data_IF_746159489696
#
_entry.id   IF_746159489696
#
_cell.length_a   1.000
_cell.length_b   1.000
_cell.length_c   1.000
_cell.angle_alpha   90.00
_cell.angle_beta   90.00
_cell.angle_gamma   90.00
#
_symmetry.space_group_name_H-M   'P 1'
#
loop_
_entity.id
_entity.type
_entity.pdbx_description
1 polymer ?
#
# COMPACT_ATOMS: atom_id res chain seq x y z
N UNK A 1 -20.30 -3.15 -3.45
CA UNK A 1 -19.69 -1.81 -3.28
C UNK A 1 -18.68 -1.35 -3.88
N UNK A 2 -18.48 -0.08 -3.89
CA UNK A 2 -16.68 0.58 -4.09
C UNK A 2 -16.65 1.63 -2.97
N UNK A 3 -15.36 1.17 -2.51
CA UNK A 3 -15.15 2.62 -1.43
C UNK A 3 -14.42 3.46 -2.54
N UNK A 4 -14.32 4.35 -2.39
CA UNK A 4 -13.63 5.59 -3.12
C UNK A 4 -12.74 6.45 -1.48
N UNK A 5 -12.09 6.58 -2.02
CA UNK A 5 -10.74 6.73 -0.91
C UNK A 5 -11.09 9.31 -0.94
N UNK A 6 -11.32 9.28 0.74
CA UNK A 6 -11.97 10.63 1.07
C UNK A 6 -11.19 11.84 0.50
N UNK A 7 -9.87 11.81 0.26
CA UNK A 7 -9.13 13.00 -0.52
C UNK A 7 -9.21 13.20 -2.18
N UNK A 8 -10.13 12.20 -2.58
CA UNK A 8 -10.24 11.96 -4.30
C UNK A 8 -10.74 14.05 -4.79
N UNK A 9 -10.51 13.81 -5.87
CA UNK A 9 -10.72 15.09 -6.08
C UNK A 9 -12.79 14.62 -6.86
N UNK A 10 -13.14 15.74 -7.03
CA UNK A 10 -14.77 15.60 -7.91
C UNK A 10 -14.72 14.75 -9.12
N UNK A 11 -13.95 14.93 -9.42
CA UNK A 11 -13.44 14.20 -11.15
C UNK A 11 -13.25 13.03 -11.23
N UNK A 12 -12.09 12.84 -10.14
CA UNK A 12 -12.29 11.29 -9.64
C UNK A 12 -12.87 10.43 -9.43
N UNK A 13 -14.07 11.07 -8.15
CA UNK A 13 -14.82 10.41 -7.81
C UNK A 13 -16.05 9.99 -8.79
N UNK A 14 -16.72 11.03 -9.84
CA UNK A 14 -17.16 11.07 -10.82
C UNK A 14 -16.64 10.45 -11.85
N UNK A 15 -15.82 10.02 -12.06
CA UNK A 15 -15.22 8.42 -13.11
C UNK A 15 -15.23 7.64 -12.01
N UNK A 16 -15.26 6.71 -11.44
CA UNK A 16 -15.58 5.87 -10.52
C UNK A 16 -17.07 5.86 -10.45
N UNK A 17 -17.80 6.41 -9.88
CA UNK A 17 -19.05 6.62 -9.76
C UNK A 17 -19.98 5.88 -11.00
N UNK A 18 -19.47 6.73 -12.01
CA UNK A 18 -19.78 6.63 -13.65
C UNK A 18 -19.48 5.21 -14.04
N UNK A 19 -18.06 4.91 -13.81
CA UNK A 19 -18.03 3.74 -14.31
C UNK A 19 -18.63 2.16 -13.69
N UNK A 20 -18.59 2.33 -12.35
CA UNK A 20 -19.52 1.35 -11.73
C UNK A 20 -20.66 1.27 -11.38
N UNK A 21 -21.42 2.50 -12.52
CA UNK A 21 -22.94 2.54 -12.45
C UNK A 21 -23.88 3.07 -11.04
N UNK A 22 -22.94 3.25 -10.34
CA UNK A 22 -23.43 3.72 -8.76
C UNK A 22 -25.28 3.99 -8.89
N UNK A 23 -25.71 3.33 -8.26
CA UNK A 23 -27.24 3.66 -7.57
C UNK A 23 -27.04 4.57 -6.58
N UNK A 24 -26.39 4.31 -5.76
CA UNK A 24 -26.20 4.91 -4.08
C UNK A 24 -25.12 5.58 -3.66
N UNK A 25 -25.04 6.70 -2.91
CA UNK A 25 -23.76 7.11 -2.61
C UNK A 25 -24.30 7.49 -1.06
N UNK A 26 -23.14 6.81 -0.28
CA UNK A 26 -23.11 7.22 1.00
C UNK A 26 -21.32 8.23 1.24
N UNK A 27 -22.02 9.35 2.32
CA UNK A 27 -20.83 10.20 2.90
C UNK A 27 -21.16 10.72 3.81
N UNK A 28 -20.66 11.50 3.90
CA UNK A 28 -20.67 12.81 5.04
C UNK A 28 -20.66 14.07 5.32
N UNK A 29 -21.15 14.68 5.87
CA UNK A 29 -21.22 16.23 6.08
C UNK A 29 -19.86 17.16 5.72
N UNK A 30 -19.29 16.20 6.22
CA UNK A 30 -17.18 16.62 6.24
C UNK A 30 -16.46 15.41 6.98
N UNK A 31 -15.41 15.28 6.64
CA UNK A 31 -14.03 14.65 7.84
C UNK A 31 -13.51 15.60 8.30
N UNK A 32 -12.43 15.05 9.28
CA UNK A 32 -11.04 15.29 9.76
C UNK A 32 -9.94 15.35 9.59
N UNK A 33 -9.23 15.47 8.81
CA UNK A 33 -7.71 15.29 8.57
C UNK A 33 -6.88 16.15 9.05
N UNK A 34 -6.24 15.78 10.56
CA UNK A 34 -5.09 16.54 11.22
C UNK A 34 -6.15 17.71 11.92
N UNK A 35 -5.76 18.88 11.90
CA UNK A 35 -6.45 20.23 12.02
C UNK A 35 -7.18 20.37 10.86
N UNK A 36 -7.71 19.80 9.42
CA UNK A 36 -8.69 20.37 8.57
C UNK A 36 -9.68 20.02 8.93
N UNK A 37 -10.79 20.77 8.22
CA UNK A 37 -11.86 19.91 7.70
C UNK A 37 -12.03 20.05 6.15
N UNK A 38 -12.63 18.60 5.98
CA UNK A 38 -12.53 18.42 4.90
C UNK A 38 -14.27 18.26 4.00
N UNK A 39 -14.80 19.49 3.15
CA UNK A 39 -15.64 19.37 2.63
C UNK A 39 -16.73 17.95 1.67
N UNK A 40 -16.63 17.20 2.43
CA UNK A 40 -16.95 15.88 1.55
C UNK A 40 -18.27 16.07 1.18
N UNK A 41 -19.18 16.42 1.47
CA UNK A 41 -20.78 17.01 0.42
C UNK A 41 -20.39 17.83 -0.35
N UNK A 42 -19.53 18.39 -0.74
CA UNK A 42 -19.43 19.66 -1.36
C UNK A 42 -18.50 18.72 -3.01
N UNK A 43 -17.60 17.91 -2.45
CA UNK A 43 -16.57 17.46 -3.03
C UNK A 43 -18.06 16.02 -3.90
N UNK A 44 -18.96 15.55 -3.39
CA UNK A 44 -19.67 14.70 -3.82
C UNK A 44 -20.58 15.23 -4.51
N UNK A 45 -21.09 16.34 -4.36
CA UNK A 45 -21.82 16.85 -5.28
C UNK A 45 -21.51 17.94 -6.34
N UNK A 46 -20.54 18.48 -6.18
CA UNK A 46 -19.84 18.44 -7.73
C UNK A 46 -19.53 17.88 -8.55
N UNK A 47 -19.32 15.89 -7.94
CA UNK A 47 -19.12 14.77 -8.66
C UNK A 47 -20.00 14.43 -9.71
N UNK A 48 -21.76 14.80 -7.96
CA UNK A 48 -23.21 14.20 -9.20
C UNK A 48 -23.16 15.19 -9.95
N UNK A 49 -22.45 15.81 -10.42
CA UNK A 49 -23.30 16.69 -11.52
C UNK A 49 -23.02 16.04 -13.16
N UNK A 50 -22.23 14.94 -13.31
CA UNK A 50 -21.83 14.33 -14.25
C UNK A 50 -22.24 12.68 -13.98
N UNK A 51 -23.03 12.39 -12.87
CA UNK A 51 -23.07 11.07 -12.62
C UNK A 51 -24.95 10.94 -12.71
N UNK A 52 -25.23 10.93 -13.60
CA UNK A 52 -26.96 10.66 -14.20
C UNK A 52 -27.32 9.16 -13.07
N UNK A 53 -26.56 8.44 -13.04
CA UNK A 53 -27.28 7.08 -12.48
C UNK A 53 -27.36 7.10 -10.99
N UNK A 54 -26.81 8.14 -10.09
CA UNK A 54 -26.87 8.15 -8.46
C UNK A 54 -28.50 8.89 -8.14
N UNK A 55 -29.10 7.70 -7.50
CA UNK A 55 -30.51 8.26 -7.61
C UNK A 55 -31.08 8.83 -6.07
N UNK A 56 -29.84 8.28 -5.04
CA UNK A 56 -30.21 8.70 -3.57
C UNK A 56 -28.87 9.10 -3.17
N UNK A 57 -28.54 9.55 -2.23
CA UNK A 57 -27.37 9.95 -1.28
C UNK A 57 -27.50 10.16 0.29
N UNK A 58 -27.23 8.99 0.81
CA UNK A 58 -27.10 9.08 2.57
C UNK A 58 -26.15 9.60 3.14
N UNK A 59 -26.62 10.51 3.87
CA UNK A 59 -25.40 11.88 4.34
C UNK A 59 -25.15 11.43 6.02
N UNK A 60 -24.02 10.96 6.12
CA UNK A 60 -23.75 11.09 7.98
C UNK A 60 -23.27 12.01 8.69
N UNK A 61 -23.69 12.38 9.52
CA UNK A 61 -23.10 13.86 10.01
C UNK A 61 -21.74 13.54 11.21
N UNK A 62 -20.96 14.64 10.87
CA UNK A 62 -19.70 14.26 11.38
C UNK A 62 -19.39 15.42 11.62
N UNK A 63 -19.03 16.48 10.74
CA UNK A 63 -18.50 17.86 11.31
C UNK A 63 -19.30 18.87 11.74
N UNK A 64 -20.48 18.54 11.77
CA UNK A 64 -21.75 19.52 11.88
C UNK A 64 -21.40 20.87 10.60
N UNK A 65 -20.69 20.55 9.91
CA UNK A 65 -20.62 22.00 9.29
C UNK A 65 -21.71 22.05 7.95
N UNK A 66 -22.34 22.93 7.70
CA UNK A 66 -23.55 23.86 6.77
C UNK A 66 -23.55 22.87 5.42
N UNK A 67 -24.42 22.25 4.90
CA UNK A 67 -23.95 21.42 3.65
C UNK A 67 -25.62 21.77 2.75
N UNK A 68 -25.56 21.59 1.95
CA UNK A 68 -27.01 22.00 0.80
C UNK A 68 -26.82 20.50 0.93
N UNK A 69 -28.39 20.23 1.05
CA UNK A 69 -29.61 18.81 0.90
C UNK A 69 -30.20 18.87 -0.34
N UNK A 70 -29.88 18.60 -1.35
CA UNK A 70 -31.13 18.08 -2.80
C UNK A 70 -32.56 17.49 -2.54
N UNK A 71 -33.27 18.07 -2.39
CA UNK A 71 -34.65 17.08 -2.24
C UNK A 71 -34.86 16.40 -3.21
N UNK A 72 -35.57 15.31 -2.62
CA UNK A 72 -35.93 13.81 -3.44
C UNK A 72 -34.37 13.36 -3.94
N UNK A 73 -33.48 14.05 -3.56
CA UNK A 73 -32.10 12.70 -3.43
C UNK A 73 -31.31 12.78 -2.52
N UNK A 74 -31.14 13.84 -1.39
CA UNK A 74 -30.37 13.74 -0.15
C UNK A 74 -31.29 12.96 0.63
N UNK A 75 -30.37 12.15 2.05
CA UNK A 75 -31.21 12.07 2.86
C UNK A 75 -30.49 11.88 4.36
N UNK A 76 -30.35 12.16 5.33
CA UNK A 76 -29.51 12.12 6.59
C UNK A 76 -29.84 10.33 6.74
N UNK A 77 -28.39 10.03 7.19
CA UNK A 77 -28.42 8.37 7.43
C UNK A 77 -28.61 8.58 8.94
N UNK A 78 -28.68 9.36 9.93
CA UNK A 78 -29.06 8.85 10.92
C UNK A 78 -30.47 8.38 11.46
N UNK A 79 -31.08 9.06 10.66
CA UNK A 79 -32.75 9.02 10.79
C UNK A 79 -33.06 7.79 10.15
N UNK A 80 -32.54 7.17 9.34
CA UNK A 80 -33.26 6.24 8.60
C UNK A 80 -32.25 4.92 9.48
N UNK A 81 -31.38 5.33 9.80
CA UNK A 81 -31.05 3.85 11.09
C UNK A 81 -31.56 4.05 12.24
N UNK A 82 -32.23 4.79 12.47
CA UNK A 82 -33.13 4.85 13.82
C UNK A 82 -34.77 4.46 13.54
N UNK A 83 -35.18 4.49 12.47
CA UNK A 83 -36.17 3.85 11.91
C UNK A 83 -35.96 2.66 11.29
N UNK A 84 -34.77 1.98 11.11
CA UNK A 84 -34.52 0.77 10.48
C UNK A 84 -34.76 -0.55 11.77
N UNK A 85 -35.08 -1.41 10.93
CA UNK A 85 -34.82 -3.08 12.22
C UNK A 85 -33.38 -3.20 12.57
N UNK A 86 -33.27 -4.11 13.63
CA UNK A 86 -32.34 -4.16 13.79
C UNK A 86 -32.28 -5.79 13.53
N UNK A 87 -33.34 -6.38 12.94
CA UNK A 87 -33.58 -7.78 12.57
C UNK A 87 -32.76 -7.60 10.67
N UNK A 88 -32.03 -8.46 10.74
CA UNK A 88 -31.50 -7.63 9.17
C UNK A 88 -31.14 -9.82 8.74
N UNK A 89 -31.77 -10.63 7.95
CA UNK A 89 -31.21 -12.11 7.59
C UNK A 89 -30.03 -11.77 6.27
N UNK A 90 -29.35 -12.40 6.40
CA UNK A 90 -28.26 -11.86 5.73
C UNK A 90 -28.50 -12.86 3.98
N UNK A 91 -28.64 -12.29 3.48
CA UNK A 91 -28.81 -12.63 2.07
C UNK A 91 -27.72 -13.81 1.39
N UNK A 92 -28.11 -15.06 0.94
CA UNK A 92 -27.68 -15.92 0.44
C UNK A 92 -27.03 -15.40 -0.80
N UNK A 93 -25.79 -15.70 -1.16
CA UNK A 93 -24.89 -15.40 -1.77
C UNK A 93 -24.24 -16.48 -2.97
N UNK A 94 -23.92 -16.56 -3.87
CA UNK A 94 -23.09 -17.44 -4.76
C UNK A 94 -21.59 -17.26 -4.51
N UNK A 95 -20.84 -18.07 -4.28
CA UNK A 95 -19.44 -17.70 -3.96
C UNK A 95 -18.59 -16.85 -4.95
N UNK A 96 -19.40 -16.82 -6.27
CA UNK A 96 -18.72 -16.09 -7.41
C UNK A 96 -19.71 -14.89 -7.53
N UNK A 97 -20.52 -14.32 -6.88
CA UNK A 97 -20.74 -13.45 -6.46
C UNK A 97 -20.29 -11.65 -6.13
N UNK A 98 -20.59 -10.96 -6.88
CA UNK A 98 -19.54 -9.99 -6.80
C UNK A 98 -19.07 -9.23 -5.43
N UNK A 99 -18.87 -9.35 -4.31
CA UNK A 99 -18.28 -8.59 -3.42
C UNK A 99 -18.13 -7.36 -3.24
N UNK A 100 -16.92 -6.72 -4.31
CA UNK A 100 -16.36 -5.07 -4.17
C UNK A 100 -16.25 -5.01 -5.34
N UNK A 101 -15.97 -3.32 -5.76
CA UNK A 101 -15.53 -3.15 -6.87
C UNK A 101 -13.92 -2.08 -6.40
N UNK A 102 -12.81 -2.85 -6.24
CA UNK A 102 -12.00 -1.33 -5.99
C UNK A 102 -10.87 -0.80 -6.94
N UNK A 103 -11.20 0.66 -7.00
CA UNK A 103 -10.05 0.55 -7.97
C UNK A 103 -8.71 1.34 -7.99
N UNK A 104 -7.78 1.06 -8.95
CA UNK A 104 -6.28 1.15 -9.07
C UNK A 104 -5.85 2.19 -10.11
N UNK A 105 -5.03 2.83 -9.64
CA UNK A 105 -4.32 3.71 -11.07
C UNK A 105 -4.17 2.74 -11.98
N UNK A 106 -4.69 3.09 -13.12
CA UNK A 106 -3.88 2.33 -14.41
C UNK A 106 -2.95 3.55 -14.61
N UNK A 107 -1.94 2.28 -15.86
CA UNK A 107 -0.89 3.22 -16.61
C UNK A 107 -1.26 3.67 -17.53
N UNK A 108 -2.52 3.74 -18.19
CA UNK A 108 -3.03 4.09 -18.95
C UNK A 108 -3.92 5.71 -18.76
N UNK A 109 -3.90 6.04 -17.50
CA UNK A 109 -4.55 6.71 -17.20
C UNK A 109 -6.41 7.06 -16.61
N UNK A 110 -6.93 5.79 -17.42
CA UNK A 110 -7.75 5.20 -16.95
C UNK A 110 -8.33 4.47 -15.83
N UNK A 111 -9.10 4.66 -14.08
CA UNK A 111 -8.31 3.91 -13.37
C UNK A 111 -9.52 2.33 -13.72
N UNK A 112 -8.70 1.50 -12.49
CA UNK A 112 -9.15 -0.06 -12.86
C UNK A 112 -9.89 -0.60 -12.05
N UNK A 113 -11.22 -1.07 -12.41
CA UNK A 113 -11.65 -1.18 -11.30
C UNK A 113 -11.96 -2.38 -11.52
N UNK A 114 -10.80 -3.04 -10.01
CA UNK A 114 -10.87 -4.64 -9.60
C UNK A 114 -12.21 -5.11 -8.73
N UNK A 115 -12.65 -6.17 -9.91
CA UNK A 115 -13.79 -6.85 -9.06
C UNK A 115 -13.23 -8.07 -7.88
N UNK A 116 -13.70 -8.28 -6.96
CA UNK A 116 -13.50 -9.33 -6.37
C UNK A 116 -14.78 -9.67 -6.02
N UNK A 117 -14.94 -11.75 -5.78
CA UNK A 117 -16.10 -12.36 -5.53
C UNK A 117 -16.00 -12.62 -4.40
N UNK A 118 -17.55 -13.13 -3.83
CA UNK A 118 -17.66 -13.31 -2.16
C UNK A 118 -16.36 -14.31 -1.30
N UNK A 119 -16.86 -15.53 -1.95
CA UNK A 119 -16.46 -16.93 -0.90
C UNK A 119 -14.53 -16.82 -1.06
N UNK A 120 -14.43 -16.49 -2.52
CA UNK A 120 -13.04 -16.43 -2.56
C UNK A 120 -11.89 -15.51 -1.61
N UNK A 121 -12.71 -14.18 -1.75
CA UNK A 121 -12.00 -13.09 -1.29
C UNK A 121 -11.79 -13.15 0.09
N UNK A 122 -12.76 -13.94 0.84
CA UNK A 122 -13.01 -13.62 2.49
C UNK A 122 -12.42 -14.90 2.69
N UNK A 123 -12.36 -16.07 2.53
CA UNK A 123 -11.83 -17.16 2.57
C UNK A 123 -10.51 -16.67 2.86
N UNK A 124 -9.82 -16.34 1.39
CA UNK A 124 -8.31 -15.84 1.32
C UNK A 124 -7.52 -14.39 2.66
N UNK A 125 -8.49 -13.91 2.68
CA UNK A 125 -8.35 -12.59 3.74
C UNK A 125 -8.76 -13.29 5.32
N UNK A 126 -9.40 -13.67 5.46
CA UNK A 126 -9.53 -14.87 6.89
C UNK A 126 -8.31 -15.61 7.04
N UNK A 127 -7.60 -16.47 6.11
CA UNK A 127 -6.73 -16.97 6.24
C UNK A 127 -5.25 -16.74 6.13
N UNK A 128 -4.85 -15.40 5.71
CA UNK A 128 -4.10 -14.90 5.74
C UNK A 128 -3.91 -13.46 6.94
N UNK A 129 -5.03 -13.10 7.19
CA UNK A 129 -5.28 -12.87 8.69
C UNK A 129 -4.38 -13.23 9.24
N UNK A 130 -5.39 -14.54 10.07
CA UNK A 130 -5.15 -15.75 10.97
C UNK A 130 -3.69 -16.01 11.26
N UNK A 131 -3.29 -16.39 10.11
CA UNK A 131 -2.04 -16.71 10.37
C UNK A 131 -0.68 -15.91 10.10
N UNK A 132 -0.68 -14.77 8.91
CA UNK A 132 0.40 -13.86 8.82
C UNK A 132 0.63 -13.27 10.36
N UNK A 133 -0.43 -12.69 10.52
CA UNK A 133 -0.35 -11.66 12.01
C UNK A 133 -0.24 -12.96 13.30
N UNK A 134 -0.55 -14.24 13.28
CA UNK A 134 -1.14 -14.89 14.55
C UNK A 134 -1.88 -14.24 15.30
N UNK A 135 -3.32 -14.26 15.41
CA UNK A 135 -4.72 -13.52 15.88
C UNK A 135 -5.10 -14.73 16.55
N UNK A 136 -5.32 -14.18 17.95
CA UNK A 136 -5.36 -15.01 18.92
C UNK A 136 -7.02 -14.26 19.75
N UNK A 137 -7.56 -15.10 20.29
CA UNK A 137 -8.73 -14.22 20.69
C UNK A 137 -8.28 -13.69 22.14
N UNK A 138 -9.22 -12.10 21.90
CA UNK A 138 -8.76 -10.97 22.76
C UNK A 138 -8.16 -10.26 21.98
N UNK A 139 -7.23 -10.51 20.77
CA UNK A 139 -6.03 -9.71 20.30
C UNK A 139 -7.10 -8.49 19.87
N UNK A 140 -6.32 -7.29 19.77
CA UNK A 140 -6.87 -5.95 19.17
C UNK A 140 -5.54 -5.82 17.89
N UNK A 141 -6.12 -5.81 17.16
CA UNK A 141 -5.79 -5.66 15.42
C UNK A 141 -5.90 -4.17 15.00
N UNK A 142 -4.73 -3.41 14.83
CA UNK A 142 -4.58 -2.08 14.00
C UNK A 142 -4.10 -2.03 12.77
N UNK A 143 -4.91 -2.02 11.98
CA UNK A 143 -4.27 -1.09 10.38
C UNK A 143 -4.37 0.37 10.19
N UNK A 144 -3.51 0.63 9.92
CA UNK A 144 -3.61 2.46 9.62
C UNK A 144 -4.31 2.49 8.31
N UNK A 145 -4.77 1.73 7.35
CA UNK A 145 -4.73 1.99 5.86
C UNK A 145 -5.86 2.08 6.37
N UNK A 146 -6.00 3.21 4.92
CA UNK A 146 -7.94 3.70 4.96
C UNK A 146 -8.33 2.67 4.53
N UNK A 147 -9.96 2.77 4.86
CA UNK A 147 -10.60 1.73 3.63
C UNK A 147 -10.74 1.55 2.47
N UNK A 148 -10.38 3.00 1.77
CA UNK A 148 -10.26 3.16 0.04
C UNK A 148 -9.43 2.50 -0.99
N UNK A 149 -8.41 1.96 0.37
CA UNK A 149 -7.34 1.02 -0.61
C UNK A 149 -7.61 -0.69 -0.07
N UNK A 150 -6.77 -1.39 -0.42
CA UNK A 150 -7.13 -2.64 -0.30
C UNK A 150 -6.57 -3.17 0.84
N UNK A 151 -5.59 -2.77 1.17
CA UNK A 151 -5.59 -2.66 3.00
C UNK A 151 -6.12 -2.47 3.95
N UNK A 152 -6.82 -1.82 3.73
CA UNK A 152 -8.05 -1.19 4.84
C UNK A 152 -9.23 -2.43 4.35
N UNK A 153 -9.53 -2.72 3.37
CA UNK A 153 -10.79 -4.02 2.72
C UNK A 153 -10.14 -5.09 3.66
N UNK A 154 -9.02 -5.80 3.48
CA UNK A 154 -8.75 -6.68 3.67
C UNK A 154 -8.24 -7.20 4.96
N UNK A 155 -7.89 -5.82 6.00
CA UNK A 155 -7.12 -5.78 7.35
C UNK A 155 -7.28 -4.43 7.87
N UNK A 156 -8.36 -3.97 7.95
CA UNK A 156 -9.05 -3.00 8.89
C UNK A 156 -9.95 -3.66 9.09
N UNK A 157 -11.30 -4.36 7.64
CA UNK A 157 -12.60 -4.85 7.76
C UNK A 157 -12.20 -6.39 7.85
N UNK A 158 -12.52 -7.24 6.45
CA UNK A 158 -12.42 -8.49 6.12
C UNK A 158 -12.07 -9.18 7.38
N UNK A 159 -10.91 -9.32 6.96
CA UNK A 159 -9.55 -10.25 7.64
C UNK A 159 -9.75 -10.36 9.60
N UNK A 160 -9.88 -9.33 10.05
CA UNK A 160 -10.35 -9.26 11.42
C UNK A 160 -11.56 -9.74 11.58
N UNK A 161 -12.88 -9.21 11.08
CA UNK A 161 -14.11 -9.43 11.56
C UNK A 161 -14.63 -11.18 10.95
N UNK A 162 -14.06 -11.70 9.60
CA UNK A 162 -14.26 -13.00 9.57
C UNK A 162 -13.22 -13.85 10.58
N UNK A 163 -12.51 -13.59 11.53
CA UNK A 163 -12.15 -13.65 12.65
C UNK A 163 -12.61 -14.09 13.60
N UNK A 164 -13.60 -13.20 13.55
CA UNK A 164 -14.05 -12.70 15.51
C UNK A 164 -13.47 -11.77 16.29
N UNK A 165 -12.47 -10.78 15.76
CA UNK A 165 -11.76 -10.36 15.75
C UNK A 165 -11.95 -8.71 16.53
N UNK A 166 -11.07 -8.58 17.14
CA UNK A 166 -11.40 -6.49 17.33
C UNK A 166 -10.74 -6.08 16.78
N UNK A 167 -10.82 -5.45 15.80
CA UNK A 167 -10.20 -4.10 15.11
C UNK A 167 -10.65 -2.64 14.95
N UNK A 168 -9.36 -1.74 14.85
CA UNK A 168 -9.34 -0.61 15.39
C UNK A 168 -9.75 0.20 14.32
N UNK A 169 -10.86 1.30 14.07
CA UNK A 169 -11.09 2.35 13.00
C UNK A 169 -10.31 3.39 13.08
N UNK A 170 -9.26 3.95 12.37
CA UNK A 170 -8.79 5.21 13.42
C UNK A 170 -8.98 6.60 11.72
N UNK A 171 -9.77 7.67 12.26
CA UNK A 171 -9.95 8.74 12.06
C UNK A 171 -8.56 9.71 12.08
N UNK A 172 -7.56 9.70 11.59
CA UNK A 172 -6.58 10.86 11.91
C UNK A 172 -5.22 10.60 11.24
N UNK A 173 -4.16 11.51 11.64
CA UNK A 173 -2.86 11.54 10.86
C UNK A 173 -1.83 11.11 12.46
N UNK A 174 -0.87 10.65 11.39
CA UNK A 174 0.42 10.06 12.66
C UNK A 174 1.03 11.55 13.67
N UNK A 175 1.04 12.52 12.81
CA UNK A 175 1.75 13.92 13.37
C UNK A 175 0.57 14.70 13.87
N UNK A 176 -0.48 14.19 14.04
CA UNK A 176 -1.94 15.32 14.86
C UNK A 176 -2.42 14.59 16.03
N UNK A 177 -2.29 15.30 17.16
CA UNK A 177 -1.80 16.32 17.63
C UNK A 177 -0.24 16.71 17.72
N UNK A 178 0.82 15.54 18.23
CA UNK A 178 2.01 15.53 17.70
C UNK A 178 2.08 14.25 17.16
N UNK A 179 3.20 13.84 16.91
CA UNK A 179 4.23 12.21 16.54
C UNK A 179 4.15 11.24 17.50
N UNK A 180 3.45 11.00 18.67
CA UNK A 180 3.03 10.20 19.51
C UNK A 180 1.95 9.64 19.65
N UNK A 181 1.07 10.59 18.65
CA UNK A 181 0.14 9.80 18.51
C UNK A 181 -0.87 8.37 18.10
N UNK A 182 0.56 7.76 17.59
CA UNK A 182 0.07 6.25 17.11
C UNK A 182 0.14 5.50 18.23
N UNK A 183 1.59 5.85 19.32
CA UNK A 183 1.80 5.34 20.61
C UNK A 183 0.87 5.44 21.37
N UNK A 184 0.24 6.91 21.58
CA UNK A 184 -0.76 6.83 22.41
C UNK A 184 -1.67 5.87 22.36
N UNK A 185 -2.10 5.38 21.25
CA UNK A 185 -3.53 4.67 20.80
C UNK A 185 -3.13 3.49 20.87
N UNK A 186 -2.25 2.67 20.37
CA UNK A 186 -1.60 1.66 20.91
C UNK A 186 -1.66 1.25 22.15
N UNK A 187 -1.30 2.38 23.41
CA UNK A 187 -0.98 1.86 24.90
C UNK A 187 -2.45 2.13 25.29
N UNK A 188 -3.20 3.13 24.91
CA UNK A 188 -4.63 3.32 25.51
C UNK A 188 -5.47 2.02 25.37
N UNK A 189 -5.37 1.51 24.01
CA UNK A 189 -6.34 0.56 23.14
C UNK A 189 -5.69 -1.09 23.69
N UNK A 190 -4.64 -0.93 23.85
CA UNK A 190 -4.09 -1.80 24.28
C UNK A 190 -3.81 -2.88 22.99
N UNK A 191 -3.46 -2.27 21.72
CA UNK A 191 -2.92 -2.71 20.38
C UNK A 191 -2.20 -3.84 20.45
N UNK A 192 -2.90 -5.14 19.97
CA UNK A 192 -1.32 -6.12 20.43
C UNK A 192 -1.03 -6.53 18.46
N UNK A 193 -1.33 -5.87 18.11
CA UNK A 193 -0.89 -6.13 16.03
C UNK A 193 -1.25 -4.40 15.46
N UNK A 194 -0.19 -4.35 15.22
CA UNK A 194 -0.18 -3.17 14.49
C UNK A 194 0.59 -3.28 13.02
N UNK A 195 -0.32 -2.82 12.25
CA UNK A 195 0.17 -3.01 10.90
C UNK A 195 -0.08 -1.44 9.72
N UNK A 196 1.31 -1.02 9.51
CA UNK A 196 1.32 0.55 8.98
C UNK A 196 2.45 0.38 7.53
N UNK A 197 2.29 1.44 6.93
CA UNK A 197 2.78 1.43 6.06
C UNK A 197 4.38 2.41 6.21
N UNK A 198 5.30 1.71 5.52
CA UNK A 198 6.63 2.07 5.30
C UNK A 198 6.87 3.46 5.84
N UNK A 199 6.12 4.44 4.50
CA UNK A 199 6.37 6.10 4.73
C UNK A 199 5.81 6.70 5.61
N UNK A 200 4.87 5.98 6.58
CA UNK A 200 4.57 6.19 7.89
C UNK A 200 5.70 5.94 9.12
N UNK A 201 6.41 4.89 8.90
CA UNK A 201 7.21 4.65 9.61
C UNK A 201 8.53 5.50 9.60
N UNK A 202 9.35 6.04 7.95
CA UNK A 202 9.70 6.81 7.92
C UNK A 202 9.75 8.44 8.08
N UNK A 203 8.39 8.41 7.95
CA UNK A 203 8.21 10.25 8.52
C UNK A 203 8.25 9.88 10.17
N UNK A 204 7.57 8.80 10.87
CA UNK A 204 7.87 8.76 12.64
C UNK A 204 9.60 8.62 13.23
N UNK A 205 10.11 7.97 12.12
CA UNK A 205 11.62 7.76 12.46
C UNK A 205 12.47 9.01 12.28
N UNK A 206 11.79 10.40 11.79
CA UNK A 206 12.64 11.10 11.24
C UNK A 206 12.23 12.26 12.86
N UNK A 207 11.83 11.55 13.57
CA UNK A 207 11.29 12.39 14.78
C UNK A 207 12.21 12.18 15.85
N UNK A 208 12.44 12.74 17.01
CA UNK A 208 12.44 12.50 18.52
C UNK A 208 11.97 11.57 18.74
N UNK A 209 12.97 10.48 19.20
CA UNK A 209 12.58 9.17 19.73
C UNK A 209 11.42 9.62 21.50
N UNK A 210 11.64 10.64 21.20
CA UNK A 210 10.98 10.93 23.01
C UNK A 210 9.42 10.47 22.75
N UNK A 211 8.96 10.40 21.43
CA UNK A 211 7.59 10.74 20.63
C UNK A 211 7.44 8.72 21.22
N UNK A 212 7.89 8.11 20.86
CA UNK A 212 7.66 6.58 21.16
C UNK A 212 8.20 5.97 22.24
N UNK A 213 9.70 6.66 23.13
CA UNK A 213 9.82 6.25 24.38
C UNK A 213 8.76 6.36 25.50
N UNK A 214 8.15 7.68 25.04
CA UNK A 214 6.66 7.69 26.47
C UNK A 214 5.76 7.02 26.32
N UNK A 215 5.86 5.35 26.04
CA UNK A 215 5.04 4.72 25.70
C UNK A 215 5.67 3.13 25.58
N UNK A 216 5.31 2.55 26.41
CA UNK A 216 6.42 1.37 26.57
C UNK A 216 5.89 0.46 25.83
N UNK A 217 4.59 0.50 25.41
CA UNK A 217 4.15 -0.39 23.94
C UNK A 217 4.33 -2.16 23.89
N UNK A 218 4.08 -2.09 25.46
CA UNK A 218 4.20 -4.17 26.14
C UNK A 218 3.39 -4.97 25.79
N UNK A 219 1.96 -4.36 25.58
CA UNK A 219 0.71 -4.93 24.59
C UNK A 219 0.99 -4.84 23.30
N UNK A 220 2.15 -4.57 22.51
CA UNK A 220 2.60 -5.33 20.99
C UNK A 220 2.95 -6.89 21.33
N UNK A 221 2.89 -7.50 20.43
CA UNK A 221 2.58 -9.20 19.87
C UNK A 221 3.70 -8.71 18.45
N UNK A 222 2.92 -8.53 17.37
CA UNK A 222 3.10 -8.12 15.99
C UNK A 222 2.95 -6.81 15.73
N UNK A 223 4.21 -7.02 14.71
CA UNK A 223 3.81 -5.21 13.94
C UNK A 223 4.01 -6.07 12.09
N UNK A 224 3.89 -4.92 11.59
CA UNK A 224 3.85 -5.70 9.62
C UNK A 224 3.85 -3.98 9.31
N UNK A 225 4.22 -4.31 8.12
CA UNK A 225 4.64 -3.62 7.14
C UNK A 225 3.78 -3.39 5.89
N UNK A 226 3.47 -2.67 5.17
CA UNK A 226 2.71 -3.13 3.38
C UNK A 226 2.19 -1.91 2.69
N UNK A 227 2.56 -2.56 1.76
CA UNK A 227 2.33 -0.98 0.26
C UNK A 227 3.53 -0.46 -0.77
N UNK A 228 4.87 -0.49 0.38
CA UNK A 228 5.98 -0.73 -0.57
C UNK A 228 6.97 -1.52 0.46
N UNK A 229 8.32 -1.70 -0.67
CA UNK A 229 9.25 -2.10 0.37
C UNK A 229 9.90 -1.38 1.47
N UNK A 230 10.43 -1.70 2.73
CA UNK A 230 10.46 -1.33 3.58
C UNK A 230 12.24 -1.27 3.72
N UNK A 231 12.82 0.30 3.63
CA UNK A 231 14.34 -0.10 3.43
C UNK A 231 14.31 -0.32 5.24
N UNK A 232 15.93 -0.64 5.08
CA UNK A 232 16.38 -1.42 6.25
C UNK A 232 16.67 -0.40 7.32
N UNK A 233 17.19 0.42 7.41
CA UNK A 233 16.87 1.85 8.67
C UNK A 233 15.59 1.54 8.89
N UNK A 234 14.61 1.78 8.55
CA UNK A 234 13.11 2.06 8.86
C UNK A 234 12.99 0.87 9.76
N UNK A 235 13.34 -0.52 8.93
CA UNK A 235 12.83 -1.88 9.61
C UNK A 235 13.70 -2.05 10.92
N UNK A 236 15.03 -1.39 10.69
CA UNK A 236 15.64 -1.50 12.02
C UNK A 236 15.33 -0.54 13.37
N UNK A 237 14.78 0.73 12.95
CA UNK A 237 14.06 1.25 13.69
C UNK A 237 12.36 0.98 14.34
N UNK A 238 11.86 0.60 13.35
CA UNK A 238 10.96 0.08 13.65
C UNK A 238 10.81 -1.69 14.90
N UNK A 239 12.10 -2.33 14.29
CA UNK A 239 12.18 -3.50 15.25
C UNK A 239 12.70 -2.87 16.61
N UNK A 240 13.87 -2.09 17.06
CA UNK A 240 14.45 -1.59 17.85
C UNK A 240 13.41 -0.39 18.74
N UNK A 241 12.64 -0.02 18.00
CA UNK A 241 11.60 1.17 18.88
C UNK A 241 10.12 1.22 19.36
N UNK A 242 9.86 0.33 18.16
CA UNK A 242 8.30 -0.31 18.51
C UNK A 242 8.25 -1.43 18.84
N UNK A 243 9.07 -2.27 18.23
CA UNK A 243 8.69 -3.59 18.51
C UNK A 243 9.74 -4.50 19.69
N UNK A 244 10.90 -3.52 20.26
CA UNK A 244 11.29 -3.86 21.26
C UNK A 244 11.85 -4.93 21.26
N UNK A 245 12.60 -5.26 19.75
CA UNK A 245 13.37 -6.78 19.51
C UNK A 245 12.63 -7.93 19.77
N UNK A 246 11.15 -8.15 20.50
CA UNK A 246 10.39 -9.06 20.57
C UNK A 246 9.77 -9.29 19.75
N UNK A 247 8.75 -8.10 18.73
CA UNK A 247 7.53 -8.25 18.38
C UNK A 247 7.82 -8.73 16.59
N UNK A 248 8.08 -10.08 15.96
CA UNK A 248 8.64 -10.20 14.92
C UNK A 248 7.54 -9.09 13.46
N UNK A 249 8.61 -8.74 12.55
CA UNK A 249 8.21 -7.96 11.39
C UNK A 249 7.45 -8.29 10.41
N UNK A 250 6.21 -8.77 10.32
CA UNK A 250 5.18 -8.98 9.13
C UNK A 250 5.76 -8.30 7.94
N UNK A 251 7.05 -8.12 7.48
CA UNK A 251 6.86 -7.38 5.65
C UNK A 251 6.11 -8.06 4.71
N UNK A 252 5.63 -7.48 4.53
CA UNK A 252 4.08 -8.47 3.71
C UNK A 252 3.70 -7.61 1.89
N UNK A 253 4.31 -8.89 1.09
CA UNK A 253 3.82 -8.17 -0.66
C UNK A 253 2.77 -8.99 -0.67
N UNK A 254 1.81 -8.11 -1.35
CA UNK A 254 0.72 -8.10 -2.10
C UNK A 254 0.36 -6.85 -2.65
N UNK A 255 -0.67 -6.89 -3.86
CA UNK A 255 -1.58 -6.21 -4.60
C UNK A 255 -2.87 -6.32 -4.07
N UNK A 256 -3.79 -5.31 -5.02
CA UNK A 256 -4.71 -5.30 -4.77
C UNK A 256 -5.78 -6.48 -5.91
N UNK A 257 -5.18 -6.50 -7.04
CA UNK A 257 -5.49 -7.82 -7.66
C UNK A 257 -5.43 -8.89 -7.09
N UNK A 258 -4.85 -9.48 -5.81
CA UNK A 258 -4.24 -10.59 -5.34
C UNK A 258 -5.66 -11.15 -4.39
N UNK A 259 -5.92 -9.65 -3.32
CA UNK A 259 -7.06 -9.85 -2.32
C UNK A 259 -6.78 -9.74 -0.84
N UNK A 260 -5.15 -10.60 -0.84
CA UNK A 260 -4.52 -10.69 0.30
C UNK A 260 -3.10 -10.95 0.22
N UNK A 261 -2.48 -11.21 1.42
CA UNK A 261 -0.83 -11.26 1.39
C UNK A 261 -0.33 -12.58 0.87
N UNK A 262 0.16 -12.51 -0.03
CA UNK A 262 1.21 -13.74 -0.88
C UNK A 262 2.32 -14.09 -0.51
N UNK A 263 3.27 -13.08 -0.05
CA UNK A 263 4.33 -13.66 0.38
C UNK A 263 4.67 -12.61 1.80
N UNK A 264 5.07 -13.68 2.72
CA UNK A 264 4.90 -13.02 4.20
C UNK A 264 6.15 -13.79 5.29
N UNK A 265 6.37 -13.29 6.63
CA UNK A 265 7.07 -14.26 7.06
C UNK A 265 5.31 -14.91 7.99
N UNK A 266 5.09 -15.99 8.33
CA UNK A 266 4.44 -16.35 9.29
C UNK A 266 5.33 -16.10 10.64
N UNK A 267 4.47 -14.97 11.46
CA UNK A 267 4.97 -14.61 12.34
C UNK A 267 4.82 -15.44 13.79
N UNK A 268 6.06 -15.79 14.45
CA UNK A 268 6.92 -16.57 15.21
C UNK A 268 7.10 -17.55 15.04
N UNK A 269 6.88 -18.23 13.32
CA UNK A 269 7.46 -19.46 12.69
C UNK A 269 8.66 -19.02 11.78
N UNK A 270 7.97 -17.74 10.95
CA UNK A 270 9.60 -17.66 9.79
C UNK A 270 10.55 -16.65 10.39
N UNK A 271 11.44 -17.06 10.22
CA UNK A 271 12.76 -15.48 10.51
C UNK A 271 12.72 -14.61 9.84
N UNK A 272 12.75 -13.36 10.47
CA UNK A 272 12.24 -11.85 9.65
C UNK A 272 13.56 -11.57 9.20
N UNK A 273 13.64 -11.40 8.01
CA UNK A 273 15.08 -10.69 7.76
C UNK A 273 14.83 -9.18 6.86
N UNK A 274 15.98 -8.05 7.39
CA UNK A 274 15.33 -6.68 6.61
C UNK A 274 15.07 -6.53 5.77
N UNK A 275 14.02 -6.04 4.62
CA UNK A 275 13.89 -5.64 3.76
C UNK A 275 13.35 -7.11 2.19
N UNK A 276 12.96 -7.49 3.02
CA UNK A 276 12.90 -9.30 2.65
C UNK A 276 11.13 -9.54 3.13
N UNK A 277 10.35 -9.45 2.38
CA UNK A 277 9.13 -10.46 2.16
C UNK A 277 9.01 -11.99 2.85
N UNK A 278 10.31 -12.73 2.67
CA UNK A 278 10.65 -13.94 2.81
C UNK A 278 9.97 -14.82 2.25
N UNK A 279 8.63 -15.96 2.39
CA UNK A 279 8.13 -16.72 1.94
C UNK A 279 7.17 -16.57 1.55
N UNK A 280 6.50 -17.33 0.13
CA UNK A 280 5.75 -17.30 -0.06
C UNK A 280 4.43 -17.96 0.74
N UNK A 281 3.33 -18.14 1.33
CA UNK A 281 2.55 -18.31 1.87
C UNK A 281 2.15 -19.76 1.44
N UNK A 282 1.55 -20.84 2.19
CA UNK A 282 1.02 -21.77 1.74
C UNK A 282 0.00 -21.97 0.47
N UNK A 283 0.09 -22.32 -0.43
CA UNK A 283 -1.04 -22.45 -1.50
C UNK A 283 -0.26 -21.60 -3.00
N UNK A 284 0.68 -20.54 -2.48
CA UNK A 284 1.04 -19.60 -3.08
C UNK A 284 2.63 -20.33 -3.95
N UNK A 285 2.78 -20.03 -5.20
CA UNK A 285 3.91 -20.56 -6.61
C UNK A 285 4.22 -19.83 -7.22
N UNK A 286 5.18 -18.87 -6.34
CA UNK A 286 5.69 -17.34 -7.05
C UNK A 286 6.94 -18.37 -8.25
N UNK A 287 7.37 -17.52 -8.93
CA UNK A 287 7.92 -17.90 -10.30
C UNK A 287 8.60 -16.59 -10.37
N UNK A 288 10.66 -16.74 -10.99
CA UNK A 288 11.11 -15.31 -11.38
C UNK A 288 10.93 -15.94 -12.51
N UNK A 289 10.88 -15.12 -13.60
CA UNK A 289 10.63 -15.18 -15.32
C UNK A 289 11.86 -14.40 -15.77
N UNK A 290 12.85 -14.84 -16.94
CA UNK A 290 13.63 -13.82 -17.58
C UNK A 290 13.08 -13.18 -18.50
N UNK A 291 14.01 -12.65 -19.43
CA UNK A 291 13.45 -11.72 -20.39
C UNK A 291 13.19 -12.74 -21.79
N UNK A 292 13.40 -14.09 -21.86
CA UNK A 292 12.76 -14.93 -22.75
C UNK A 292 11.62 -15.23 -22.38
N UNK A 293 11.15 -15.48 -21.49
CA UNK A 293 9.97 -16.12 -20.77
C UNK A 293 10.39 -17.45 -20.18
N UNK A 294 11.52 -17.50 -19.93
CA UNK A 294 11.45 -18.75 -19.19
C UNK A 294 11.88 -18.73 -17.48
N UNK A 295 11.34 -19.66 -16.53
CA UNK A 295 11.30 -20.02 -15.14
C UNK A 295 12.95 -19.77 -15.05
N UNK A 296 13.66 -18.86 -14.03
CA UNK A 296 14.86 -18.99 -13.41
C UNK A 296 14.44 -19.91 -12.08
N UNK A 297 15.44 -21.18 -12.18
CA UNK A 297 15.51 -21.89 -12.00
C UNK A 297 16.62 -21.85 -9.92
N UNK A 298 16.87 -22.37 -9.30
CA UNK A 298 17.84 -22.03 -7.87
C UNK A 298 17.10 -20.96 -6.92
N UNK A 299 18.35 -20.11 -6.26
CA UNK A 299 18.51 -19.51 -5.30
C UNK A 299 19.60 -18.21 -6.34
N UNK A 300 19.32 -17.35 -5.29
CA UNK A 300 20.28 -15.73 -5.70
C UNK A 300 20.68 -15.51 -7.49
N UNK A 301 18.82 -15.58 -7.40
CA UNK A 301 18.19 -15.22 -8.77
C UNK A 301 17.61 -13.58 -8.82
N UNK A 302 17.43 -12.66 -9.80
CA UNK A 302 16.52 -12.01 -9.97
C UNK A 302 16.10 -12.33 -11.09
N UNK A 303 14.40 -11.48 -11.03
CA UNK A 303 13.72 -11.84 -12.42
C UNK A 303 12.28 -11.37 -12.34
N UNK A 304 11.12 -10.99 -13.09
CA UNK A 304 10.02 -10.63 -13.05
C UNK A 304 9.26 -11.58 -12.24
N UNK A 305 8.33 -11.28 -11.65
CA UNK A 305 7.54 -11.94 -10.69
C UNK A 305 6.21 -12.23 -10.91
N UNK A 306 5.72 -13.92 -11.32
CA UNK A 306 4.94 -14.57 -11.47
C UNK A 306 4.38 -15.38 -10.74
N UNK A 307 3.00 -16.07 -10.58
CA UNK A 307 1.80 -16.33 -9.46
C UNK A 307 2.00 -17.38 -10.39
N UNK A 308 2.22 -19.17 -10.27
CA UNK A 308 2.11 -19.74 -11.51
C UNK A 308 0.67 -20.63 -11.59
N UNK A 309 0.06 -20.23 -10.34
CA UNK A 309 -1.37 -21.14 -10.54
C UNK A 309 -2.33 -20.31 -9.86
N UNK A 310 -4.01 -19.91 -9.66
CA UNK A 310 -4.60 -19.41 -9.40
C UNK A 310 -4.74 -19.42 -8.11
N UNK A 311 -5.15 -18.32 -6.90
CA UNK A 311 -5.60 -18.56 -5.44
C UNK A 311 -6.82 -18.07 -5.29
N UNK A 312 -7.86 -18.38 -4.24
CA UNK A 312 -9.21 -17.97 -4.38
C UNK A 312 -9.45 -16.88 -3.59
N UNK A 313 -8.06 -15.66 -3.53
CA UNK A 313 -7.81 -14.38 -3.18
C UNK A 313 -8.34 -13.47 -4.33
N UNK A 314 -7.73 -14.29 -6.17
CA UNK A 314 -7.68 -13.43 -6.96
C UNK A 314 -8.57 -12.95 -7.91
N UNK A 315 -8.43 -11.45 -8.10
CA UNK A 315 -9.27 -10.65 -8.72
C UNK A 315 -9.93 -11.25 -9.84
N UNK A 316 -11.04 -11.47 -10.44
CA UNK A 316 -11.60 -11.88 -11.85
C UNK A 316 -11.80 -11.11 -12.63
N UNK A 317 -11.79 -10.20 -12.31
CA UNK A 317 -11.67 -9.13 -14.13
C UNK A 317 -12.00 -7.52 -13.23
N UNK A 318 -11.57 -6.84 -14.45
CA UNK A 318 -11.67 -5.05 -14.10
C UNK A 318 -13.38 -5.16 -14.97
N UNK A 319 -14.13 -4.23 -14.31
CA UNK A 319 -15.19 -3.68 -14.21
C UNK A 319 -15.16 -3.51 -15.77
N UNK A 320 -16.25 -4.21 -16.31
CA UNK A 320 -16.52 -3.40 -17.67
C UNK A 320 -15.25 -3.94 -18.84
N UNK A 321 -14.27 -4.15 -18.50
CA UNK A 321 -13.54 -4.26 -19.51
C UNK A 321 -12.64 -6.01 -19.16
N UNK A 322 -13.04 -6.88 -19.45
CA UNK A 322 -12.32 -8.53 -18.82
C UNK A 322 -10.94 -8.54 -20.32
N UNK A 323 -11.44 -7.80 -21.33
CA UNK A 323 -9.93 -8.08 -22.17
C UNK A 323 -8.72 -7.15 -21.88
N UNK A 324 -8.79 -6.10 -20.94
CA UNK A 324 -7.72 -5.89 -20.26
C UNK A 324 -7.46 -6.33 -18.97
N UNK A 325 -8.06 -6.71 -17.88
CA UNK A 325 -7.22 -7.55 -17.30
C UNK A 325 -6.32 -8.68 -17.94
N UNK A 326 -7.24 -10.12 -19.07
CA UNK A 326 -6.24 -10.51 -19.63
C UNK A 326 -5.08 -9.88 -20.30
N UNK A 327 -4.92 -8.69 -20.79
CA UNK A 327 -3.99 -8.33 -21.27
C UNK A 327 -2.86 -7.85 -20.17
N UNK A 328 -3.28 -7.49 -19.44
CA UNK A 328 -2.60 -6.43 -18.27
C UNK A 328 -1.63 -7.51 -17.29
N UNK A 329 -2.49 -8.76 -16.86
CA UNK A 329 -1.83 -9.73 -16.22
C UNK A 329 -1.23 -11.43 -16.87
N UNK A 330 -1.99 -11.36 -17.79
CA UNK A 330 -1.96 -12.95 -18.47
C UNK A 330 -0.99 -12.99 -19.73
N UNK A 331 -0.98 -11.71 -20.61
CA UNK A 331 -0.53 -12.09 -21.51
C UNK A 331 0.58 -11.86 -21.73
N UNK A 332 1.71 -11.07 -21.03
CA UNK A 332 3.14 -11.35 -20.68
C UNK A 332 3.70 -12.36 -20.39
N UNK A 333 3.23 -13.51 -19.84
CA UNK A 333 3.34 -14.44 -19.32
C UNK A 333 2.62 -15.37 -19.29
N UNK A 334 2.39 -16.23 -20.91
CA UNK A 334 1.16 -16.89 -20.36
C UNK A 334 0.91 -18.44 -19.77
N UNK A 335 -0.22 -18.25 -18.62
CA UNK A 335 -0.71 -19.28 -18.05
C UNK A 335 -0.04 -18.79 -16.30
N UNK A 336 0.04 -17.89 -16.79
CA UNK A 336 0.61 -17.50 -14.76
C UNK A 336 -0.02 -15.90 -15.00
N UNK A 337 -0.07 -15.52 -13.40
CA UNK A 337 -0.03 -14.28 -12.97
C UNK A 337 0.71 -13.07 -13.03
N UNK A 338 1.18 -12.11 -13.85
CA UNK A 338 1.91 -11.24 -13.94
C UNK A 338 2.30 -10.16 -13.12
N UNK A 339 2.41 -9.95 -12.29
CA UNK A 339 2.45 -8.85 -10.89
C UNK A 339 3.19 -7.42 -11.09
N UNK A 340 3.91 -7.60 -12.33
CA UNK A 340 3.93 -6.13 -12.93
C UNK A 340 5.50 -5.67 -11.63
N UNK A 341 5.45 -6.59 -10.62
CA UNK A 341 6.67 -6.33 -9.80
C UNK A 341 7.96 -7.52 -10.00
N UNK A 342 9.63 -6.77 -10.16
CA UNK A 342 10.44 -7.58 -10.13
C UNK A 342 10.70 -8.02 -8.24
N UNK A 343 11.63 -9.08 -8.36
CA UNK A 343 12.14 -10.28 -7.02
C UNK A 343 13.09 -9.77 -7.36
N UNK A 344 13.70 -10.49 -5.97
CA UNK A 344 15.20 -11.04 -5.85
C UNK A 344 14.56 -12.65 -5.08
N UNK A 345 15.59 -13.58 -5.74
CA UNK A 345 15.19 -14.78 -3.99
C UNK A 345 16.67 -15.15 -3.89
N UNK A 346 16.75 -14.69 -2.52
CA UNK A 346 18.10 -15.11 -2.10
C UNK A 346 18.83 -16.47 -1.62
N UNK A 347 19.58 -16.77 -1.05
CA UNK A 347 20.51 -17.94 -1.57
C UNK A 347 19.81 -19.34 -0.13
N UNK A 348 18.33 -18.66 0.70
CA UNK A 348 17.69 -19.51 1.38
C UNK A 348 16.50 -19.62 1.18
N UNK A 349 16.33 -18.96 -0.35
CA UNK A 349 14.69 -19.02 -1.03
C UNK A 349 13.63 -17.81 -0.76
N UNK A 350 14.73 -16.74 0.33
CA UNK A 350 13.55 -15.75 0.63
C UNK A 350 13.36 -14.49 -0.61
N UNK A 351 12.41 -14.18 -0.56
CA UNK A 351 12.04 -13.41 -2.10
C UNK A 351 11.78 -11.42 -1.38
N UNK A 352 12.68 -11.30 -1.53
CA UNK A 352 12.77 -9.73 -2.03
C UNK A 352 12.14 -8.37 -3.01
N UNK A 353 11.26 -7.72 -2.95
CA UNK A 353 10.62 -7.43 -4.37
C UNK A 353 11.50 -5.99 -4.69
N UNK A 354 12.19 -5.96 -5.86
CA UNK A 354 13.39 -5.18 -6.46
C UNK A 354 12.51 -3.41 -7.40
N UNK A 355 11.11 -3.89 -6.80
CA UNK A 355 10.46 -2.66 -7.36
C UNK A 355 9.51 -3.02 -8.83
N UNK A 356 8.63 -1.88 -9.53
CA UNK A 356 7.89 -2.36 -10.51
C UNK A 356 9.24 -2.79 -11.71
N UNK A 357 8.45 -3.51 -12.66
CA UNK A 357 9.42 -4.09 -13.88
C UNK A 357 9.29 -2.64 -14.55
N UNK A 358 8.38 -1.90 -14.70
CA UNK A 358 7.96 -0.82 -15.80
C UNK A 358 9.20 0.53 -14.63
N UNK A 359 9.61 0.15 -13.83
CA UNK A 359 10.09 1.28 -13.08
C UNK A 359 12.10 0.44 -12.69
N UNK A 360 12.12 -0.48 -13.69
CA UNK A 360 13.56 -1.17 -14.08
C UNK A 360 14.40 -0.09 -15.24
N UNK A 361 15.53 -0.01 -14.73
CA UNK A 361 16.20 0.92 -15.82
C UNK A 361 17.02 0.15 -16.32
N UNK A 362 17.11 -0.14 -17.75
CA UNK A 362 18.14 -0.85 -18.17
C UNK A 362 19.25 -0.31 -18.68
N UNK A 363 20.82 -0.68 -17.98
CA UNK A 363 21.72 0.38 -17.93
C UNK A 363 22.99 -0.27 -19.04
N UNK A 364 23.38 -0.57 -19.85
CA UNK A 364 24.45 -1.10 -20.48
C UNK A 364 24.18 -2.39 -20.37
N UNK A 365 22.54 -3.19 -20.97
CA UNK A 365 21.92 -4.35 -20.92
C UNK A 365 22.03 -4.70 -19.60
N UNK A 366 22.09 -4.02 -18.32
CA UNK A 366 21.46 -4.58 -17.30
C UNK A 366 20.39 -4.07 -16.79
N UNK A 367 19.42 -4.99 -16.19
CA UNK A 367 18.01 -4.35 -15.61
C UNK A 367 18.26 -4.09 -14.10
N UNK A 368 18.43 -2.73 -13.74
CA UNK A 368 18.51 -2.12 -13.01
C UNK A 368 17.35 -2.07 -11.75
N UNK A 369 17.12 -2.32 -10.63
CA UNK A 369 15.90 -2.19 -10.21
C UNK A 369 16.39 -1.08 -9.21
N UNK A 370 15.15 -0.01 -9.46
CA UNK A 370 15.49 1.59 -9.05
C UNK A 370 15.56 1.43 -7.41
N UNK A 371 14.26 0.69 -6.68
CA UNK A 371 14.51 0.12 -5.06
C UNK A 371 15.48 -0.27 -4.49
N UNK A 372 16.41 -0.74 -4.76
CA UNK A 372 17.98 -1.52 -4.61
C UNK A 372 18.60 -0.09 -4.49
N UNK A 373 19.00 0.37 -5.35
CA UNK A 373 19.92 2.31 -5.37
C UNK A 373 19.14 3.34 -4.66
N UNK A 374 17.89 3.28 -4.50
CA UNK A 374 16.78 4.16 -3.21
C UNK A 374 17.59 3.68 -2.18
N UNK A 375 17.51 2.23 -2.05
CA UNK A 375 17.46 2.29 -0.05
C UNK A 375 19.32 2.36 -0.25
N UNK A 376 20.12 2.37 -1.59
CA UNK A 376 21.87 2.55 -1.13
C UNK A 376 21.78 3.98 -0.79
N UNK A 377 21.11 4.74 -1.15
CA UNK A 377 21.05 6.17 -0.99
C UNK A 377 20.11 6.48 -0.30
N UNK A 378 19.41 5.93 0.44
CA UNK A 378 18.88 6.79 2.08
C UNK A 378 19.04 6.33 3.40
N UNK A 379 20.12 5.23 2.50
CA UNK A 379 21.01 4.78 4.24
C UNK A 379 21.99 6.17 4.70
N UNK A 380 22.38 6.51 3.20
CA UNK A 380 23.73 8.12 3.34
C UNK A 380 22.64 8.91 4.98
N UNK A 381 23.45 9.26 5.76
CA UNK A 381 23.07 10.04 7.11
C UNK A 381 22.76 11.40 6.61
N UNK A 382 22.81 12.14 5.27
CA UNK A 382 22.15 13.43 5.28
C UNK A 382 20.80 13.34 4.12
N UNK A 383 20.22 11.76 3.96
CA UNK A 383 19.43 11.93 2.30
C UNK A 383 18.38 11.73 3.25
N UNK A 384 17.37 12.21 2.96
CA UNK A 384 15.50 11.70 3.71
C UNK A 384 14.80 10.96 3.08
N UNK A 385 15.20 11.28 1.42
CA UNK A 385 14.61 9.98 0.65
C UNK A 385 14.50 10.49 -0.46
N UNK A 386 15.15 9.68 -1.46
CA UNK A 386 15.12 9.24 -2.71
C UNK A 386 14.25 8.56 -3.88
N UNK A 387 14.22 9.16 -4.88
CA UNK A 387 13.48 8.60 -6.57
C UNK A 387 14.28 8.10 -7.75
N UNK A 388 14.60 7.22 -8.15
CA UNK A 388 15.35 7.07 -9.42
C UNK A 388 14.61 6.69 -10.40
N UNK A 389 14.84 7.14 -11.72
CA UNK A 389 14.30 7.25 -13.25
C UNK A 389 15.37 7.25 -14.23
N UNK A 390 15.07 6.71 -15.10
CA UNK A 390 15.61 6.22 -16.13
C UNK A 390 15.64 7.40 -16.88
N UNK A 391 17.01 8.26 -17.99
CA UNK A 391 16.88 8.98 -18.76
C UNK A 391 17.66 8.22 -20.02
N UNK A 392 17.18 8.96 -21.47
CA UNK A 392 18.23 8.46 -22.83
C UNK A 392 19.92 8.51 -22.50
N UNK A 393 20.09 7.73 -22.91
CA UNK A 393 21.96 8.06 -22.52
C UNK A 393 22.55 7.61 -24.12
N UNK A 394 23.27 8.49 -24.83
CA UNK A 394 23.96 7.86 -25.74
C UNK A 394 24.69 6.81 -25.97
N UNK A 395 25.52 6.21 -24.90
CA UNK A 395 26.42 5.39 -25.09
C UNK A 395 25.55 4.42 -23.97
N UNK A 396 24.85 4.08 -22.65
CA UNK A 396 24.41 3.16 -22.22
C UNK A 396 23.29 2.41 -22.39
N UNK A 397 22.49 3.62 -23.34
CA UNK A 397 20.96 3.22 -23.55
C UNK A 397 20.34 3.93 -22.75
N UNK A 398 19.81 3.64 -21.20
CA UNK A 398 19.66 4.63 -20.24
C UNK A 398 20.58 4.87 -18.99
N UNK A 399 20.45 6.06 -18.84
CA UNK A 399 21.21 6.12 -17.56
C UNK A 399 20.53 6.14 -16.42
N UNK A 400 21.01 6.68 -14.88
CA UNK A 400 20.40 6.97 -14.20
C UNK A 400 20.40 8.54 -13.36
N UNK A 401 19.07 8.78 -13.31
CA UNK A 401 18.90 10.42 -13.00
C UNK A 401 18.21 10.32 -11.29
N UNK A 402 18.64 10.39 -10.28
CA UNK A 402 18.35 10.84 -9.04
C UNK A 402 17.84 11.96 -8.50
N UNK A 403 16.31 11.82 -8.04
CA UNK A 403 15.94 12.90 -7.09
C UNK A 403 15.98 12.64 -5.98
N UNK A 404 16.37 13.63 -5.08
CA UNK A 404 17.16 13.21 -3.60
C UNK A 404 16.62 14.70 -2.62
N UNK A 405 15.97 13.59 -1.68
CA UNK A 405 15.36 15.29 -0.76
C UNK A 405 16.41 14.88 0.27
N UNK A 406 17.44 16.00 1.56
CA UNK A 406 17.79 16.15 2.23
C UNK A 406 17.40 16.42 3.02
N UNK A 407 18.00 15.69 4.62
CA UNK A 407 18.01 16.25 5.69
C UNK A 407 17.92 16.98 6.22
N UNK A 408 17.60 18.11 7.06
CA UNK A 408 18.30 19.67 7.40
C UNK A 408 19.65 19.64 7.90
N UNK A 409 20.60 18.37 8.10
CA UNK A 409 21.86 17.56 8.56
C UNK A 409 22.63 17.97 7.12
N UNK A 410 22.27 17.72 6.03
CA UNK A 410 22.76 18.12 5.01
C UNK A 410 22.49 18.93 4.17
N UNK A 411 21.22 20.14 4.56
CA UNK A 411 21.17 21.18 3.43
C UNK A 411 22.21 22.62 3.10
N UNK A 412 23.50 22.25 4.30
CA UNK A 412 24.35 23.45 4.57
C UNK A 412 25.78 22.49 4.26
N UNK A 413 25.51 21.49 3.46
CA UNK A 413 26.90 20.52 3.18
C UNK A 413 27.24 21.07 1.59
N UNK A 414 28.64 20.73 1.53
CA UNK A 414 29.34 20.92 -0.26
C UNK A 414 27.97 20.07 -0.90
N UNK A 415 27.41 20.39 -2.11
CA UNK A 415 26.69 19.17 -2.99
C UNK A 415 27.57 18.80 -3.53
N UNK A 416 28.47 18.67 -4.43
CA UNK A 416 29.80 18.00 -4.94
C UNK A 416 30.36 16.86 -3.88
N UNK A 417 30.33 16.97 -2.92
CA UNK A 417 30.96 16.01 -2.12
C UNK A 417 29.78 15.12 -1.74
N UNK A 418 28.61 15.42 -1.39
CA UNK A 418 27.74 14.55 -1.17
C UNK A 418 27.04 14.22 -2.69
N UNK A 419 27.21 14.47 -3.47
CA UNK A 419 27.10 13.49 -4.94
C UNK A 419 28.30 12.66 -4.86
N UNK A 420 29.65 13.13 -4.77
CA UNK A 420 30.23 11.80 -4.35
C UNK A 420 29.59 10.82 -3.02
N UNK A 421 29.48 10.94 -2.38
CA UNK A 421 29.17 10.20 -1.09
C UNK A 421 28.43 9.20 -1.28
N UNK A 422 27.25 9.71 -2.01
CA UNK A 422 26.07 9.02 -2.41
C UNK A 422 26.18 8.03 -3.53
N UNK A 423 27.24 8.26 -4.61
CA UNK A 423 27.52 7.30 -5.44
C UNK A 423 28.50 6.48 -4.90
N UNK A 424 29.12 7.05 -3.88
CA UNK A 424 30.04 5.77 -3.24
C UNK A 424 29.21 4.90 -2.46
N UNK A 425 28.46 5.24 -1.68
CA UNK A 425 27.26 4.12 -0.96
C UNK A 425 26.69 3.29 -2.21
N UNK A 426 25.88 3.63 -3.45
CA UNK A 426 26.04 2.85 -3.93
C UNK A 426 26.47 2.19 -4.38
N UNK A 427 27.90 2.32 -4.55
CA UNK A 427 29.25 1.59 -5.29
C UNK A 427 29.07 0.31 -4.34
N UNK A 428 28.92 0.50 -3.14
CA UNK A 428 29.93 -0.15 -1.80
C UNK A 428 28.67 -1.57 -2.08
N UNK A 429 27.02 -0.81 -2.38
CA UNK A 429 26.36 -1.78 -1.95
C UNK A 429 25.59 -2.43 -3.00
N UNK A 430 25.66 -1.81 -4.11
CA UNK A 430 25.42 -2.66 -5.22
C UNK A 430 26.15 -2.96 -6.35
N UNK A 431 27.08 -1.87 -6.79
CA UNK A 431 27.97 -1.79 -7.55
C UNK A 431 28.35 -0.69 -8.49
N UNK A 432 29.49 -0.31 -9.25
CA UNK A 432 29.90 0.61 -10.16
C UNK A 432 29.17 0.85 -11.30
N UNK A 433 28.14 0.19 -11.74
CA UNK A 433 27.30 -0.07 -12.48
C UNK A 433 26.01 0.92 -12.50
N UNK A 434 25.87 1.05 -10.98
CA UNK A 434 24.56 1.39 -10.49
C UNK A 434 24.43 3.03 -9.88
N UNK A 435 25.91 3.55 -10.45
CA UNK A 435 26.23 4.56 -10.26
C UNK A 435 24.93 6.38 -10.79
N UNK A 436 24.79 6.98 -10.18
CA UNK A 436 23.91 8.36 -10.80
C UNK A 436 24.80 9.08 -11.83
N UNK A 437 24.11 8.82 -12.55
CA UNK A 437 24.93 10.24 -13.84
C UNK A 437 23.99 11.25 -13.48
N UNK A 438 23.41 11.26 -12.93
CA UNK A 438 22.83 12.97 -12.91
C UNK A 438 22.03 12.71 -11.15
N UNK A 439 22.44 13.33 -10.21
CA UNK A 439 21.86 13.95 -8.91
C UNK A 439 20.74 15.49 -8.81
N UNK A 440 19.79 15.74 -8.49
CA UNK A 440 19.02 16.74 -8.63
C UNK A 440 18.47 16.44 -7.02
N UNK A 441 19.01 17.90 -6.09
CA UNK A 441 18.71 17.79 -4.94
C UNK A 441 17.12 18.80 -5.27
N UNK A 442 15.96 18.02 -4.63
CA UNK A 442 14.60 18.90 -3.95
C UNK A 442 14.20 18.80 -2.93
N UNK A 443 13.04 19.48 -2.86
CA UNK A 443 12.51 19.78 -1.30
C UNK A 443 11.80 18.65 -0.97
N UNK A 444 10.62 17.91 -2.12
CA UNK A 444 9.65 17.23 -2.21
C UNK A 444 9.71 16.11 -3.32
N UNK A 445 9.14 14.88 -3.66
CA UNK A 445 9.08 13.96 -4.44
C UNK A 445 7.57 14.25 -4.93
N UNK A 446 6.78 14.10 -5.95
CA UNK A 446 5.68 13.80 -6.70
C UNK A 446 5.07 12.46 -5.88
N UNK A 447 3.95 12.43 -5.49
CA UNK A 447 3.70 10.90 -4.67
C UNK A 447 1.79 10.99 -4.88
N UNK A 448 1.41 9.61 -5.18
CA UNK A 448 0.04 9.73 -4.47
C UNK A 448 -0.37 9.92 -3.55
N UNK A 449 -1.77 10.17 -3.57
CA UNK A 449 -2.12 10.11 -1.84
C UNK A 449 -2.31 9.16 -1.23
N UNK A 450 -1.49 7.36 -1.19
CA UNK A 450 -1.23 6.94 -0.91
C UNK A 450 0.61 6.57 -0.47
N UNK A 451 1.01 7.50 -0.89
CA UNK A 451 2.63 7.88 -0.82
C UNK A 451 3.42 7.48 -1.60
N UNK A 452 2.86 6.56 -2.50
CA UNK A 452 3.94 6.34 -3.24
C UNK A 452 4.18 7.10 -4.57
N UNK A 453 5.88 6.83 -4.53
CA UNK A 453 6.33 8.15 -5.62
C UNK A 453 5.48 7.71 -7.15
N UNK A 454 5.54 9.19 -7.81
CA UNK A 454 4.79 8.89 -8.76
C UNK A 454 6.12 9.06 -10.37
N UNK A 455 6.85 8.55 -10.30
CA UNK A 455 8.40 8.38 -11.33
C UNK A 455 7.95 8.53 -12.46
N UNK A 456 6.48 8.86 -13.09
CA UNK A 456 6.00 9.42 -15.01
C UNK A 456 6.24 10.58 -14.53
N UNK A 457 5.98 11.47 -13.50
CA UNK A 457 5.96 12.74 -13.36
C UNK A 457 7.61 13.22 -13.55
N UNK A 458 8.76 12.42 -12.59
CA UNK A 458 9.89 12.81 -12.65
C UNK A 458 10.85 12.56 -14.13
#
# INVERSE_FOLDING_TARGET
HSVIFAGFSSSAVASRINDSECKMVITSDGGYRGNKTIDLKGIIDEALETCPTVQSVLVAKRTETTIAMKAGRDQWLQPLLDQASDNNVAEIMDAEDPLFILYTSGSTGKPKGMVHTTAGYMVYTSYTFKNVFNHEENDIFWCTADIGWITGHSYTLYGPLLNGGTTVIFEGIPSYPDFSRFWETIEKHKITQFYTAPTAIRSLAKESLEYVQRFPLKSLKVIGSVGAPINEEAWHWFNDHVGDKRCPIVDTWWQTETGGIMIAPISFVTPTKPTYATLPLPGIQPVLMDDKRNEIEGNQVVGSLCIKFPWPGIARTIWGDHQRYIDTYFSSFPGKYFTGDGALRDEVGYYRITGRVDDVVIVSGHNLGTAPIEDAINEHPAVAESAIVGFPHDIKGNALYGYVILKESGESRDRDNLIKEINQSITDHIGPIARLDKIQFVTSLPKTRSGKIMRRIL
#
